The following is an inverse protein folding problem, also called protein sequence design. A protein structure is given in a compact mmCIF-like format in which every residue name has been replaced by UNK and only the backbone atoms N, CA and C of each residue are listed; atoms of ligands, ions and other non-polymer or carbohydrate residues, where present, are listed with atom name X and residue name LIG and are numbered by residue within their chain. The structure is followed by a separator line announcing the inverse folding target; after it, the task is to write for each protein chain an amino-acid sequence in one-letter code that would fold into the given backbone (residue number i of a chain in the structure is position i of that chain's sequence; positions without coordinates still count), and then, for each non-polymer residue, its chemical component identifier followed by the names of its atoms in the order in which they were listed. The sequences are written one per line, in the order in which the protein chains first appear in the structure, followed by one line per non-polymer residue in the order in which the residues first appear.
data_IF_126033875278
#
_entry.id   IF_126033875278
#
_cell.length_a   1.000
_cell.length_b   1.000
_cell.length_c   1.000
_cell.angle_alpha   90.00
_cell.angle_beta   90.00
_cell.angle_gamma   90.00
#
_symmetry.space_group_name_H-M   'P 1'
#
loop_
_entity.id
_entity.type
_entity.pdbx_description
1 polymer ?
#
# COMPACT_ATOMS: atom_id res chain seq x y z
N UNK A 1 27.66 5.73 5.70
CA UNK A 1 28.20 4.70 5.65
C UNK A 1 26.67 3.66 6.75
N UNK A 2 27.51 3.93 7.75
CA UNK A 2 25.98 3.09 9.03
C UNK A 2 24.82 3.32 8.52
N UNK A 3 23.91 4.61 8.43
CA UNK A 3 22.84 5.02 8.13
C UNK A 3 22.17 4.79 6.49
N UNK A 4 23.02 4.58 5.76
CA UNK A 4 23.32 4.29 4.61
C UNK A 4 23.06 2.53 4.22
N UNK A 5 23.54 2.02 5.07
CA UNK A 5 23.36 0.50 5.19
C UNK A 5 22.10 0.09 5.90
N UNK A 6 21.42 0.59 6.83
CA UNK A 6 20.53 0.41 7.17
C UNK A 6 19.09 0.89 6.52
N UNK A 7 19.20 1.85 5.89
CA UNK A 7 18.35 2.42 5.01
C UNK A 7 18.07 1.25 3.59
N UNK A 8 19.00 1.10 2.84
CA UNK A 8 18.72 0.12 2.06
C UNK A 8 19.08 -1.02 2.24
N UNK A 9 18.77 -1.70 3.53
CA UNK A 9 18.00 -2.64 3.94
C UNK A 9 16.83 -2.64 4.37
N UNK A 10 16.40 -1.69 4.45
CA UNK A 10 14.75 -1.04 4.85
C UNK A 10 14.13 -1.62 3.57
N UNK A 11 14.87 -0.56 2.56
CA UNK A 11 13.70 -0.32 0.91
C UNK A 11 14.36 -1.80 0.81
N UNK A 12 15.08 -2.48 0.98
CA UNK A 12 15.25 -3.99 0.41
C UNK A 12 14.23 -4.70 0.78
N UNK A 13 13.97 -5.19 2.27
CA UNK A 13 12.44 -5.36 2.85
C UNK A 13 10.97 -4.96 2.40
N UNK A 14 11.28 -3.54 2.29
CA UNK A 14 9.83 -2.84 1.67
C UNK A 14 9.36 -3.30 0.47
N UNK A 15 10.36 -3.17 -0.73
CA UNK A 15 10.19 -4.15 -2.04
C UNK A 15 10.05 -5.51 -2.05
N UNK A 16 10.39 -6.12 -1.12
CA UNK A 16 10.46 -7.69 -0.65
C UNK A 16 8.85 -7.80 -0.39
N UNK A 17 8.07 -7.51 0.68
CA UNK A 17 7.20 -7.58 1.43
C UNK A 17 6.24 -7.44 -0.02
N UNK A 18 6.23 -6.02 -0.57
CA UNK A 18 5.69 -5.83 -2.09
C UNK A 18 5.07 -6.66 -3.02
N UNK A 19 6.23 -7.40 -3.16
CA UNK A 19 5.95 -8.62 -4.21
C UNK A 19 5.46 -9.79 -3.87
N UNK A 20 6.17 -10.06 -2.46
CA UNK A 20 5.49 -11.56 -1.58
C UNK A 20 3.78 -11.06 -1.65
N UNK A 21 3.43 -10.02 -0.96
CA UNK A 21 2.21 -10.45 -0.89
C UNK A 21 1.49 -10.13 -1.84
N UNK A 22 1.40 -9.69 -3.37
CA UNK A 22 0.89 -9.17 -4.27
C UNK A 22 -0.22 -10.36 -4.66
N UNK A 23 0.76 -11.66 -4.59
CA UNK A 23 -0.13 -13.14 -5.57
C UNK A 23 -0.59 -13.79 -3.95
N UNK A 24 -0.67 -13.48 -2.80
CA UNK A 24 -1.58 -13.76 -2.10
C UNK A 24 -2.77 -12.96 -1.58
N UNK A 25 -2.92 -11.64 -2.35
CA UNK A 25 -3.99 -11.00 -2.59
C UNK A 25 -4.61 -11.30 -4.08
N UNK A 26 -3.96 -11.46 -4.81
CA UNK A 26 -4.15 -11.23 -6.03
C UNK A 26 -3.60 -11.90 -6.88
N UNK A 27 -3.89 -13.49 -7.36
CA UNK A 27 -3.10 -14.16 -8.23
C UNK A 27 -2.88 -13.67 -9.37
N UNK A 28 -4.06 -13.44 -10.25
CA UNK A 28 -3.79 -12.90 -11.46
C UNK A 28 -3.25 -11.93 -11.87
N UNK A 29 -3.71 -11.17 -10.93
CA UNK A 29 -2.66 -9.36 -11.39
C UNK A 29 -1.10 -9.75 -10.89
N UNK A 30 -0.59 -10.95 -9.88
CA UNK A 30 0.50 -11.17 -10.02
C UNK A 30 1.24 -11.42 -11.10
N UNK A 31 0.82 -12.63 -11.80
CA UNK A 31 1.21 -12.57 -13.44
C UNK A 31 1.19 -11.81 -14.11
N UNK A 32 -0.06 -11.05 -13.98
CA UNK A 32 0.14 -9.69 -15.11
C UNK A 32 1.37 -8.60 -14.89
N UNK A 33 0.80 -8.54 -13.73
CA UNK A 33 2.41 -7.23 -13.38
C UNK A 33 3.47 -7.56 -13.62
N UNK A 34 3.68 -9.36 -13.27
CA UNK A 34 5.39 -9.55 -13.95
C UNK A 34 6.05 -9.81 -15.34
N UNK A 35 4.51 -9.47 -16.19
CA UNK A 35 4.82 -9.62 -17.82
C UNK A 35 5.16 -8.24 -18.31
N UNK A 36 4.89 -7.21 -17.29
CA UNK A 36 4.99 -5.58 -17.75
C UNK A 36 6.39 -5.57 -17.77
N UNK A 37 6.99 -4.37 -18.28
CA UNK A 37 8.24 -3.59 -18.65
C UNK A 37 8.95 -3.41 -17.16
N UNK A 38 10.00 -3.67 -16.93
CA UNK A 38 10.71 -3.05 -15.65
C UNK A 38 10.88 -1.77 -15.37
N UNK A 39 9.82 -0.56 -16.32
CA UNK A 39 9.42 0.18 -15.71
C UNK A 39 8.49 0.66 -15.42
N UNK A 40 7.61 -0.34 -15.18
CA UNK A 40 5.81 -0.28 -15.00
C UNK A 40 5.71 -1.24 -14.39
N UNK A 41 6.29 -2.52 -14.01
CA UNK A 41 5.87 -3.88 -13.23
C UNK A 41 6.00 -2.74 -11.40
N UNK A 42 6.84 -2.41 -11.66
CA UNK A 42 6.98 -1.80 -10.00
C UNK A 42 5.43 -0.88 -9.65
N UNK A 43 5.11 0.38 -10.55
CA UNK A 43 4.00 1.13 -10.43
C UNK A 43 3.45 0.74 -10.30
N UNK A 44 2.63 -0.22 -11.09
CA UNK A 44 1.61 -0.94 -11.14
C UNK A 44 1.30 -2.01 -10.21
N UNK A 45 2.54 -2.63 -9.54
CA UNK A 45 2.23 -3.28 -8.22
C UNK A 45 2.18 -2.49 -6.95
N UNK A 46 3.09 -1.22 -6.84
CA UNK A 46 1.85 -0.23 -5.61
C UNK A 46 0.84 0.35 -5.88
N UNK A 47 0.29 0.76 -6.99
CA UNK A 47 -0.98 1.05 -7.25
C UNK A 47 -2.04 0.05 -6.85
N UNK A 48 -2.01 -0.83 -7.50
CA UNK A 48 -2.59 -2.17 -7.00
C UNK A 48 -2.42 -2.36 -5.44
N UNK A 49 -1.42 -2.45 -4.92
CA UNK A 49 -1.75 -2.47 -3.42
C UNK A 49 -2.36 -1.75 -2.66
N UNK A 50 -2.37 -0.32 -3.10
CA UNK A 50 -3.10 0.91 -2.46
C UNK A 50 -4.31 1.41 -2.39
N UNK A 51 -4.99 0.61 -3.70
CA UNK A 51 -6.32 0.28 -4.39
C UNK A 51 -6.93 -0.80 -3.09
N UNK A 52 -6.44 -1.83 -3.23
CA UNK A 52 -6.17 -3.00 -2.25
C UNK A 52 -6.37 -2.76 -0.41
N UNK A 53 -5.33 -2.05 -0.33
CA UNK A 53 -5.84 -1.68 1.32
C UNK A 53 -6.90 -0.61 1.16
N UNK A 54 -7.34 0.21 0.42
CA UNK A 54 -8.31 1.05 0.62
C UNK A 54 -9.49 -0.07 0.51
N UNK A 55 -10.09 -1.20 -0.45
CA UNK A 55 -10.64 -2.24 -0.79
C UNK A 55 -11.06 -2.80 0.70
N UNK A 56 -9.80 -3.51 1.32
CA UNK A 56 -10.09 -3.93 2.14
C UNK A 56 -10.67 -3.31 3.98
N UNK A 57 -10.14 -2.07 3.60
CA UNK A 57 -11.34 -1.06 4.83
C UNK A 57 -12.70 -1.05 4.48
N UNK A 58 -13.34 -0.52 3.23
CA UNK A 58 -14.29 -0.34 2.45
C UNK A 58 -15.72 -1.38 2.78
N UNK A 59 -14.75 -2.95 2.56
CA UNK A 59 -15.30 -4.38 2.94
C UNK A 59 -15.41 -5.18 4.11
N UNK A 60 -14.63 -3.66 4.65
CA UNK A 60 -14.26 -4.44 6.18
C UNK A 60 -15.66 -5.10 7.13
N UNK A 61 -15.61 -5.84 7.53
CA UNK A 61 -17.25 -6.33 8.29
C UNK A 61 -16.87 -6.26 9.61
N UNK A 62 -15.99 -5.87 10.28
CA UNK A 62 -15.28 -5.29 11.33
C UNK A 62 -15.34 -3.83 11.64
N UNK A 63 -15.40 -3.20 11.01
CA UNK A 63 -15.57 -1.78 11.19
C UNK A 63 -17.22 -1.31 10.73
N UNK A 64 -17.68 -0.25 11.48
CA UNK A 64 -18.90 0.66 11.03
C UNK A 64 -18.91 1.62 9.95
N UNK A 65 -19.39 2.00 9.43
CA UNK A 65 -19.61 2.80 8.34
C UNK A 65 -18.74 4.17 8.69
N UNK A 66 -18.88 4.94 10.05
CA UNK A 66 -18.30 5.62 10.92
C UNK A 66 -16.49 5.67 10.83
N UNK A 67 -16.42 4.72 11.05
CA UNK A 67 -14.85 4.24 11.21
C UNK A 67 -14.14 3.93 9.81
N UNK A 68 -14.86 3.01 8.44
CA UNK A 68 -14.29 3.45 7.31
C UNK A 68 -14.29 4.62 6.69
N UNK A 69 -15.26 5.19 6.64
CA UNK A 69 -15.51 6.65 6.41
C UNK A 69 -13.92 7.72 6.49
N UNK A 70 -13.73 7.73 8.32
CA UNK A 70 -12.70 8.30 8.46
C UNK A 70 -11.25 7.18 8.57
N UNK A 71 -10.98 6.27 8.49
CA UNK A 71 -10.29 5.56 7.99
C UNK A 71 -9.50 5.69 6.31
N UNK A 72 -10.64 5.56 5.49
CA UNK A 72 -10.71 6.24 4.34
C UNK A 72 -9.97 7.41 4.20
N UNK A 73 -10.21 8.17 4.84
CA UNK A 73 -10.13 9.86 4.31
C UNK A 73 -8.75 10.14 4.98
N UNK A 74 -8.41 9.53 6.27
CA UNK A 74 -6.96 9.32 7.01
C UNK A 74 -5.60 8.65 5.62
N UNK A 75 -6.19 7.13 5.29
CA UNK A 75 -5.42 6.78 3.70
C UNK A 75 -5.29 7.62 2.83
N UNK A 76 -6.36 8.21 2.41
CA UNK A 76 -6.40 9.55 1.16
C UNK A 76 -5.28 10.35 1.41
N UNK A 77 -5.15 10.61 3.21
CA UNK A 77 -4.50 12.15 3.49
C UNK A 77 -2.75 11.74 3.27
N UNK A 78 -2.47 10.07 4.04
CA UNK A 78 -1.53 9.24 4.06
C UNK A 78 -0.81 9.76 2.31
N UNK A 79 -1.24 9.51 1.38
CA UNK A 79 -0.95 9.83 -0.05
C UNK A 79 -0.06 11.12 -0.55
N UNK A 80 -0.87 11.76 0.16
CA UNK A 80 0.16 13.26 -0.27
C UNK A 80 1.71 13.22 0.47
N UNK A 81 2.25 14.37 -0.46
CA UNK A 81 4.04 14.16 -0.24
C UNK A 81 4.28 14.35 1.47
N UNK A 82 3.56 14.75 2.20
CA UNK A 82 3.90 15.39 3.83
C UNK A 82 2.74 14.85 4.32
N UNK A 83 2.00 13.41 4.18
CA UNK A 83 1.15 12.91 4.86
C UNK A 83 1.27 11.97 5.86
N UNK A 84 0.24 11.87 6.58
CA UNK A 84 0.76 11.08 7.95
C UNK A 84 1.03 9.59 7.98
N UNK A 85 1.41 9.22 9.03
CA UNK A 85 1.54 7.67 8.53
C UNK A 85 0.32 7.12 9.34
N UNK A 86 0.53 5.51 8.23
CA UNK A 86 -1.05 4.59 8.57
C UNK A 86 -1.19 4.05 9.78
N UNK A 87 -0.35 4.83 10.91
CA UNK A 87 -0.82 4.13 12.90
C UNK A 87 -2.65 3.77 12.76
N UNK A 88 -3.32 4.88 12.35
CA UNK A 88 -4.71 4.09 12.47
C UNK A 88 -5.19 3.07 11.84
N UNK A 89 -4.75 3.03 10.50
CA UNK A 89 -5.25 1.11 9.81
C UNK A 89 -4.05 0.18 10.49
N UNK A 90 -2.89 0.54 11.13
CA UNK A 90 -2.70 -0.39 11.39
C UNK A 90 -3.48 -0.44 13.34
N UNK A 91 -3.76 -0.01 13.80
CA UNK A 91 -4.82 -0.09 14.88
C UNK A 91 -5.97 -0.68 14.45
N UNK A 92 -6.97 -0.13 13.25
CA UNK A 92 -7.98 -1.06 13.01
C UNK A 92 -7.92 -2.78 12.72
N UNK A 93 -6.72 -3.27 12.39
CA UNK A 93 -6.16 -4.64 12.11
C UNK A 93 -5.59 -5.07 12.70
N UNK A 94 -5.58 -5.19 14.23
CA UNK A 94 -4.35 -5.34 14.87
C UNK A 94 -4.04 -6.81 15.22
N UNK A 95 -5.09 -7.31 14.69
CA UNK A 95 -4.40 -8.94 14.46
C UNK A 95 -5.42 -9.44 13.06
N UNK A 96 -4.56 -9.13 12.28
CA UNK A 96 -5.22 -9.71 10.83
C UNK A 96 -5.19 -11.11 10.68
N UNK A 97 -6.84 -11.47 10.16
CA UNK A 97 -7.27 -12.68 9.88
C UNK A 97 -6.84 -13.44 8.52
N UNK A 98 -6.44 -12.29 7.94
CA UNK A 98 -6.25 -13.05 6.09
C UNK A 98 -4.82 -12.12 5.69
N UNK A 99 -4.47 -12.57 4.73
CA UNK A 99 -3.51 -11.10 3.49
C UNK A 99 -3.35 -10.03 3.25
N UNK A 100 -5.59 -9.90 3.33
CA UNK A 100 -5.97 -8.44 2.88
C UNK A 100 -6.05 -7.70 4.08
N UNK A 101 -6.45 -8.25 4.98
CA UNK A 101 -6.28 -7.91 6.75
C UNK A 101 -4.81 -6.99 7.25
N UNK A 102 -3.92 -8.32 6.29
CA UNK A 102 -2.50 -8.06 6.70
C UNK A 102 -1.83 -6.98 5.91
N UNK A 103 -2.27 -6.95 4.86
CA UNK A 103 -1.86 -5.68 4.01
C UNK A 103 -2.33 -4.38 4.19
N UNK A 104 -3.33 -4.33 4.89
CA UNK A 104 -3.55 -3.21 5.60
C UNK A 104 -3.00 -2.92 6.50
N UNK A 105 -3.19 -3.52 7.49
CA UNK A 105 -1.96 -3.67 8.91
C UNK A 105 -0.46 -2.85 8.53
N UNK A 106 0.27 -3.58 7.76
CA UNK A 106 1.30 -3.31 7.18
C UNK A 106 1.43 -1.56 6.06
N UNK A 107 0.15 -1.07 5.65
CA UNK A 107 0.14 -0.58 4.55
C UNK A 107 1.07 0.48 4.39
N UNK A 108 1.91 1.28 5.79
CA UNK A 108 3.03 2.29 5.83
C UNK A 108 4.04 1.57 4.52
N UNK A 109 4.15 0.10 4.63
CA UNK A 109 5.07 -0.34 3.88
C UNK A 109 4.84 -0.03 2.37
N UNK A 110 4.12 -0.24 1.96
CA UNK A 110 3.43 0.01 0.28
C UNK A 110 3.29 1.97 0.20
N UNK A 111 3.42 2.57 1.51
CA UNK A 111 3.19 4.10 1.28
C UNK A 111 4.53 4.68 1.29
N UNK A 112 5.33 3.70 1.70
CA UNK A 112 7.11 4.24 1.78
C UNK A 112 7.65 3.85 0.23
N UNK A 113 7.12 2.26 -0.21
CA UNK A 113 7.22 2.61 -2.16
C UNK A 113 7.00 3.24 -2.54
N UNK A 114 5.51 3.58 -2.36
CA UNK A 114 5.03 4.46 -3.36
C UNK A 114 5.61 6.17 -3.14
N UNK A 115 5.64 6.76 -1.84
CA UNK A 115 6.89 8.35 -2.25
C UNK A 115 8.52 7.97 -2.82
N UNK A 116 8.96 6.94 -3.05
CA UNK A 116 9.71 6.14 -3.77
C UNK A 116 9.86 6.21 -5.08
N UNK A 117 8.60 6.41 -5.93
CA UNK A 117 8.30 6.35 -6.87
C UNK A 117 9.19 7.60 -7.49
N UNK A 118 8.99 8.03 -8.37
CA UNK A 118 9.37 9.51 -9.69
C UNK A 118 7.86 10.01 -9.27
N UNK A 119 8.20 11.06 -9.26
CA UNK A 119 6.57 12.04 -9.22
C UNK A 119 5.78 11.77 -10.36
N UNK A 120 5.91 11.46 -11.64
CA UNK A 120 5.15 11.46 -12.72
C UNK A 120 4.37 10.04 -12.17
N UNK A 121 4.87 8.98 -11.77
CA UNK A 121 3.92 8.10 -11.23
C UNK A 121 3.30 8.35 -9.68
N UNK A 122 3.63 8.90 -8.88
CA UNK A 122 3.22 9.01 -7.81
C UNK A 122 1.71 9.85 -8.33
N UNK A 123 2.30 10.90 -9.40
CA UNK A 123 0.74 11.85 -9.86
C UNK A 123 0.12 11.44 -10.07
N UNK A 124 -0.08 9.94 -11.07
CA UNK A 124 -0.61 9.13 -11.84
C UNK A 124 -1.34 8.08 -11.06
N UNK A 125 -0.47 8.08 -9.84
CA UNK A 125 -1.80 7.04 -9.16
C UNK A 125 -2.37 7.55 -7.95
N UNK A 126 -1.86 8.42 -7.25
CA UNK A 126 -2.76 9.62 -6.37
C UNK A 126 -3.85 9.80 -6.32
N UNK A 127 -4.65 10.84 -7.90
CA UNK A 127 -6.23 10.71 -7.69
C UNK A 127 -6.88 9.54 -7.73
N UNK A 128 -6.56 8.41 -8.36
CA UNK A 128 -7.24 7.10 -8.38
C UNK A 128 -7.38 6.15 -7.00
N UNK A 129 -6.84 6.54 -6.22
CA UNK A 129 -6.59 6.06 -5.00
C UNK A 129 -7.36 7.19 -3.87
N UNK A 130 -7.24 8.14 -4.09
CA UNK A 130 -7.87 9.30 -3.43
C UNK A 130 -9.75 8.97 -3.72
N UNK A 131 -10.12 8.51 -5.09
CA UNK A 131 -11.18 8.93 -5.07
C UNK A 131 -11.63 7.24 -4.63
N UNK A 132 -11.41 6.43 -4.10
CA UNK A 132 -12.10 5.26 -3.18
C UNK A 132 -12.42 5.78 -2.32
#
# INVERSE_FOLDING_TARGET
MAAEVTEAGSRAADRTFCREVLPRVSRTFAICIRLLPPELDHAVLIAYLLCRVADTVEDSLRLDAENKERLLRHFSACLEPEGPEAHPLRAAFPSPGDDEERLAHEADIVLREFRRLPSPQQDAIRPWVQEM
#
